data_IF_278451633635
#
_entry.id   IF_278451633635
#
_cell.length_a   1.000
_cell.length_b   1.000
_cell.length_c   1.000
_cell.angle_alpha   90.00
_cell.angle_beta   90.00
_cell.angle_gamma   90.00
#
_symmetry.space_group_name_H-M   'P 1'
#
loop_
_entity.id
_entity.type
_entity.pdbx_description
1 polymer ?
#
# COMPACT_ATOMS: atom_id res chain seq x y z
N UNK A 1 -31.89 -12.64 -25.36
CA UNK A 1 -30.87 -13.64 -24.32
C UNK A 1 -31.35 -13.97 -23.20
N UNK A 2 -31.70 -15.15 -23.21
CA UNK A 2 -31.82 -15.98 -21.77
C UNK A 2 -30.82 -15.88 -20.96
N UNK A 3 -30.63 -15.31 -19.81
CA UNK A 3 -29.70 -15.20 -18.78
C UNK A 3 -29.86 -16.78 -18.55
N UNK A 4 -28.69 -17.54 -18.38
CA UNK A 4 -28.88 -18.91 -17.97
C UNK A 4 -27.69 -18.59 -16.73
N UNK A 5 -29.22 -18.63 -15.63
CA UNK A 5 -28.20 -18.79 -14.45
C UNK A 5 -27.87 -19.71 -14.16
N UNK A 6 -26.85 -19.51 -13.75
CA UNK A 6 -25.34 -20.40 -13.49
C UNK A 6 -26.28 -21.12 -12.33
N UNK A 7 -26.37 -22.14 -12.24
CA UNK A 7 -26.91 -23.13 -11.30
C UNK A 7 -25.84 -23.72 -10.72
N UNK A 8 -25.17 -23.73 -9.69
CA UNK A 8 -24.13 -24.14 -9.13
C UNK A 8 -23.99 -25.87 -9.15
N UNK A 9 -23.30 -26.85 -9.53
CA UNK A 9 -23.61 -27.82 -10.11
C UNK A 9 -23.30 -28.94 -8.71
N UNK A 10 -22.35 -28.33 -7.13
CA UNK A 10 -22.51 -29.04 -6.14
C UNK A 10 -23.75 -28.68 -5.40
N UNK A 11 -24.14 -29.27 -4.12
CA UNK A 11 -25.04 -29.26 -3.21
C UNK A 11 -25.30 -28.14 -2.66
N UNK A 12 -23.63 -28.10 -2.26
CA UNK A 12 -23.12 -27.21 -0.82
C UNK A 12 -23.21 -25.99 -1.50
N UNK A 13 -22.27 -25.64 -2.72
CA UNK A 13 -22.54 -24.42 -3.19
C UNK A 13 -23.86 -23.61 -3.89
N UNK A 14 -24.81 -24.73 -4.31
CA UNK A 14 -26.20 -24.43 -4.64
C UNK A 14 -26.74 -24.13 -3.03
N UNK A 15 -26.44 -24.86 -2.16
CA UNK A 15 -26.99 -24.34 -0.67
C UNK A 15 -26.50 -22.97 0.11
N UNK A 16 -24.86 -22.69 -0.55
CA UNK A 16 -24.44 -21.16 0.00
C UNK A 16 -25.37 -20.40 -0.99
N UNK A 17 -25.24 -20.72 -2.18
CA UNK A 17 -25.91 -19.66 -2.88
C UNK A 17 -27.49 -19.26 -3.03
N UNK A 18 -28.07 -20.16 -2.69
CA UNK A 18 -29.56 -20.16 -2.12
C UNK A 18 -29.36 -19.49 -0.29
N UNK A 19 -28.91 -19.61 0.46
CA UNK A 19 -28.86 -19.25 1.61
C UNK A 19 -28.78 -17.75 1.92
N UNK A 20 -27.55 -16.92 0.77
CA UNK A 20 -27.37 -16.28 0.75
C UNK A 20 -28.36 -15.03 0.54
N UNK A 21 -28.50 -15.95 -1.02
CA UNK A 21 -30.12 -15.25 -1.59
C UNK A 21 -31.38 -15.12 -0.65
N UNK A 22 -31.56 -16.02 0.08
CA UNK A 22 -32.57 -15.93 1.49
C UNK A 22 -32.44 -14.89 2.28
N UNK A 23 -31.21 -14.88 2.62
CA UNK A 23 -31.26 -13.86 3.97
C UNK A 23 -30.90 -12.56 3.22
N UNK A 24 -30.10 -12.03 2.03
CA UNK A 24 -30.48 -10.80 1.65
C UNK A 24 -31.78 -10.09 1.11
N UNK A 25 -33.09 -11.49 1.14
CA UNK A 25 -34.44 -10.90 0.93
C UNK A 25 -35.33 -10.75 2.32
N UNK A 26 -34.99 -10.72 3.15
CA UNK A 26 -35.14 -10.47 4.77
C UNK A 26 -34.77 -10.10 5.29
N UNK A 27 -35.25 -9.74 6.84
CA UNK A 27 -34.73 -9.44 7.82
C UNK A 27 -34.00 -10.11 9.09
N UNK A 28 -33.39 -9.73 9.49
CA UNK A 28 -32.26 -10.54 10.07
C UNK A 28 -32.17 -10.93 11.42
N UNK A 29 -32.08 -12.25 11.63
CA UNK A 29 -32.19 -12.88 13.05
C UNK A 29 -30.18 -13.74 12.69
N UNK A 30 -29.99 -13.60 14.13
CA UNK A 30 -28.80 -14.69 14.45
C UNK A 30 -28.55 -15.39 13.98
N UNK A 31 -27.35 -15.87 13.41
CA UNK A 31 -27.22 -17.09 12.35
C UNK A 31 -28.08 -17.36 11.05
N UNK A 32 -28.95 -16.63 10.28
CA UNK A 32 -29.68 -16.30 9.26
C UNK A 32 -29.54 -17.10 8.36
N UNK A 33 -28.12 -17.20 8.19
CA UNK A 33 -26.78 -17.16 6.99
C UNK A 33 -26.44 -19.12 6.88
N UNK A 34 -26.13 -19.22 8.25
CA UNK A 34 -26.08 -21.12 8.35
C UNK A 34 -27.23 -21.35 8.10
N UNK A 35 -28.50 -21.14 9.28
CA UNK A 35 -30.21 -22.09 9.02
C UNK A 35 -30.44 -21.70 7.50
N UNK A 36 -30.11 -20.68 7.13
CA UNK A 36 -30.92 -21.36 5.25
C UNK A 36 -29.60 -22.04 4.73
N UNK A 37 -28.65 -22.11 5.20
CA UNK A 37 -27.79 -23.35 4.59
C UNK A 37 -28.17 -24.54 4.92
N UNK A 38 -28.47 -24.61 5.93
CA UNK A 38 -28.72 -26.13 6.71
C UNK A 38 -29.98 -26.62 6.27
N UNK A 39 -30.84 -25.41 5.79
CA UNK A 39 -32.35 -25.48 5.58
C UNK A 39 -32.43 -26.31 3.82
N UNK A 40 -31.22 -25.72 3.24
CA UNK A 40 -30.89 -25.57 1.56
C UNK A 40 -30.23 -26.91 1.48
N UNK A 41 -29.34 -27.38 2.01
CA UNK A 41 -28.25 -28.45 2.29
C UNK A 41 -29.00 -29.83 2.66
N UNK A 42 -29.43 -29.66 4.00
CA UNK A 42 -29.99 -30.81 4.61
C UNK A 42 -31.86 -31.18 4.20
N UNK A 43 -32.29 -29.68 3.85
CA UNK A 43 -33.96 -30.28 3.55
C UNK A 43 -34.45 -29.47 5.16
N UNK A 44 -34.01 -29.50 6.61
CA UNK A 44 -34.36 -29.53 7.50
C UNK A 44 -32.98 -28.19 8.36
N UNK A 45 -34.17 -27.26 9.05
CA UNK A 45 -33.21 -26.78 10.16
C UNK A 45 -32.72 -26.96 11.55
N UNK A 46 -33.49 -28.03 11.82
CA UNK A 46 -32.95 -28.88 13.13
C UNK A 46 -31.86 -30.06 12.82
N UNK A 47 -30.77 -29.72 13.09
CA UNK A 47 -29.52 -30.51 12.90
C UNK A 47 -28.74 -31.27 14.13
N UNK A 48 -28.30 -32.06 14.55
CA UNK A 48 -27.54 -32.67 15.33
C UNK A 48 -25.96 -32.44 15.12
N UNK A 49 -25.13 -31.96 16.51
CA UNK A 49 -24.11 -31.70 16.29
C UNK A 49 -22.84 -32.34 15.39
N UNK A 50 -23.27 -33.72 15.35
CA UNK A 50 -22.50 -34.41 14.48
C UNK A 50 -22.61 -34.20 13.38
N UNK A 51 -23.57 -34.14 12.76
CA UNK A 51 -23.68 -33.86 11.32
C UNK A 51 -22.93 -32.41 10.62
N UNK A 52 -22.71 -31.84 11.64
CA UNK A 52 -21.84 -30.50 11.81
C UNK A 52 -20.17 -30.77 11.21
N UNK A 53 -19.68 -31.81 11.80
CA UNK A 53 -18.55 -32.13 11.71
C UNK A 53 -17.84 -32.46 10.18
N UNK A 54 -18.85 -32.62 9.48
CA UNK A 54 -18.36 -32.45 8.11
C UNK A 54 -17.55 -30.85 7.56
N UNK A 55 -18.25 -30.01 7.96
CA UNK A 55 -18.09 -28.94 7.78
C UNK A 55 -17.06 -27.72 9.31
N UNK A 56 -16.28 -28.79 9.63
CA UNK A 56 -15.84 -28.25 10.82
C UNK A 56 -14.71 -28.96 11.36
N UNK A 57 -13.53 -28.82 10.97
CA UNK A 57 -12.22 -29.02 11.09
C UNK A 57 -11.77 -29.42 12.63
N UNK A 58 -12.21 -28.72 13.80
CA UNK A 58 -12.14 -28.62 15.05
C UNK A 58 -13.29 -29.02 15.90
N UNK A 59 -12.80 -30.19 16.75
CA UNK A 59 -13.68 -31.35 17.14
C UNK A 59 -13.97 -29.98 18.58
N UNK A 60 -13.29 -29.40 18.77
CA UNK A 60 -13.00 -28.87 20.58
C UNK A 60 -14.31 -27.89 20.51
N UNK A 61 -14.54 -27.06 19.34
CA UNK A 61 -15.38 -25.93 19.82
C UNK A 61 -17.17 -26.67 19.86
N UNK A 62 -17.62 -24.72 20.83
CA UNK A 62 -19.24 -25.10 21.46
C UNK A 62 -19.73 -25.33 20.46
N UNK A 63 -21.39 -26.17 20.37
CA UNK A 63 -22.37 -26.27 19.31
C UNK A 63 -22.43 -24.80 19.00
N UNK A 64 -22.53 -23.75 19.61
CA UNK A 64 -22.57 -21.98 19.38
C UNK A 64 -21.79 -21.65 18.16
N UNK A 65 -20.55 -21.64 19.00
CA UNK A 65 -18.95 -21.26 18.35
C UNK A 65 -18.98 -22.20 16.85
N UNK A 66 -19.47 -23.39 16.69
CA UNK A 66 -19.63 -23.74 15.35
C UNK A 66 -20.49 -23.17 14.31
N UNK A 67 -21.75 -22.80 15.05
CA UNK A 67 -22.53 -21.96 13.96
C UNK A 67 -22.47 -20.55 13.94
N UNK A 68 -21.38 -19.95 14.52
CA UNK A 68 -20.57 -18.85 14.20
C UNK A 68 -19.62 -18.76 13.41
N UNK A 69 -19.02 -19.91 13.19
CA UNK A 69 -17.63 -20.06 12.00
C UNK A 69 -18.44 -20.40 10.83
N UNK A 70 -19.90 -21.45 10.56
CA UNK A 70 -20.41 -21.63 9.38
C UNK A 70 -21.17 -20.15 9.05
N UNK A 71 -21.52 -19.22 9.89
CA UNK A 71 -22.31 -18.21 9.42
C UNK A 71 -21.53 -17.38 8.58
N UNK A 72 -20.29 -16.79 9.60
CA UNK A 72 -19.05 -16.24 9.21
C UNK A 72 -18.15 -16.62 7.87
N UNK A 73 -18.23 -18.33 7.65
CA UNK A 73 -17.93 -18.72 6.43
C UNK A 73 -19.11 -18.24 5.19
N UNK A 74 -20.37 -18.36 5.13
CA UNK A 74 -21.29 -18.38 4.19
C UNK A 74 -21.10 -16.77 4.25
N UNK A 75 -21.46 -15.80 5.31
CA UNK A 75 -21.19 -14.27 4.59
C UNK A 75 -19.87 -14.31 4.12
N UNK A 76 -18.73 -14.49 4.51
CA UNK A 76 -17.59 -14.04 3.64
C UNK A 76 -16.97 -14.87 2.49
N UNK A 77 -17.56 -16.14 2.12
CA UNK A 77 -17.85 -16.20 0.78
C UNK A 77 -18.85 -15.69 -0.38
N UNK A 78 -19.38 -14.78 0.57
CA UNK A 78 -20.13 -13.78 -0.67
C UNK A 78 -19.14 -12.09 -0.55
N UNK A 79 -18.75 -12.29 0.21
CA UNK A 79 -17.91 -10.53 0.58
C UNK A 79 -15.94 -10.69 0.09
N UNK A 80 -15.38 -12.30 0.25
CA UNK A 80 -13.96 -12.10 0.70
C UNK A 80 -13.14 -13.40 0.33
N UNK A 81 -12.41 -13.55 -1.05
CA UNK A 81 -12.09 -14.73 -1.47
C UNK A 81 -10.94 -15.27 -0.34
N UNK A 82 -10.05 -14.59 0.04
CA UNK A 82 -8.76 -14.79 1.15
C UNK A 82 -8.78 -15.51 2.29
N UNK A 83 -10.07 -15.93 2.47
CA UNK A 83 -10.47 -16.35 4.06
C UNK A 83 -10.73 -17.99 4.17
N UNK A 84 -10.83 -18.04 3.02
CA UNK A 84 -11.31 -19.46 2.97
C UNK A 84 -9.67 -20.74 2.98
N UNK A 85 -9.53 -21.88 3.87
CA UNK A 85 -8.74 -22.57 4.09
C UNK A 85 -7.92 -23.31 2.77
N UNK A 86 -7.13 -23.36 1.98
CA UNK A 86 -6.93 -23.94 0.91
C UNK A 86 -6.96 -25.25 0.09
N UNK A 87 -7.08 -25.64 1.42
CA UNK A 87 -7.98 -26.91 1.27
C UNK A 87 -9.61 -27.32 0.89
N UNK A 88 -10.43 -26.50 1.10
CA UNK A 88 -11.74 -25.77 1.54
C UNK A 88 -12.23 -25.70 -0.23
N UNK A 89 -11.07 -24.49 -0.45
CA UNK A 89 -11.16 -23.66 -1.31
C UNK A 89 -10.87 -24.88 -2.81
N UNK A 90 -10.12 -25.83 -2.87
CA UNK A 90 -9.95 -26.54 -3.72
C UNK A 90 -11.32 -27.20 -4.12
N UNK A 91 -11.75 -27.65 -3.15
CA UNK A 91 -13.00 -29.05 -3.14
C UNK A 91 -14.11 -28.14 -3.74
N UNK A 92 -14.32 -27.39 -2.93
CA UNK A 92 -15.74 -26.43 -2.82
C UNK A 92 -15.72 -25.80 -4.57
N UNK A 93 -14.74 -25.80 -5.44
CA UNK A 93 -14.29 -25.17 -6.66
C UNK A 93 -13.60 -25.24 -7.38
N UNK A 94 -13.43 -26.78 -7.92
CA UNK A 94 -12.60 -27.99 -9.06
C UNK A 94 -12.64 -26.66 -10.09
N UNK A 95 -13.13 -25.81 -10.53
CA UNK A 95 -13.09 -25.05 -12.17
C UNK A 95 -11.77 -24.50 -11.70
N UNK A 96 -11.37 -23.63 -10.45
CA UNK A 96 -10.19 -22.99 -10.08
C UNK A 96 -8.97 -23.67 -10.30
N UNK A 97 -8.75 -24.87 -10.45
CA UNK A 97 -8.08 -25.57 -10.17
C UNK A 97 -7.19 -25.33 -11.63
N UNK A 98 -8.23 -25.11 -13.03
CA UNK A 98 -6.82 -24.97 -14.34
C UNK A 98 -7.12 -23.66 -14.52
N UNK A 99 -7.50 -22.61 -13.82
CA UNK A 99 -7.48 -21.02 -13.83
C UNK A 99 -5.99 -20.98 -13.24
N UNK A 100 -5.47 -21.11 -12.16
CA UNK A 100 -4.34 -21.20 -11.42
C UNK A 100 -3.14 -21.37 -12.91
N UNK A 101 -3.34 -21.57 -13.72
CA UNK A 101 -2.11 -21.78 -14.68
C UNK A 101 -0.96 -21.07 -15.02
N UNK A 102 0.12 -21.04 -13.96
CA UNK A 102 1.40 -20.19 -14.10
C UNK A 102 1.54 -18.40 -14.63
N UNK A 103 0.13 -18.11 -15.64
CA UNK A 103 0.37 -16.72 -16.31
C UNK A 103 -0.29 -15.82 -15.45
N UNK A 104 -1.18 -15.82 -14.27
CA UNK A 104 -1.63 -15.38 -13.11
C UNK A 104 -0.43 -14.59 -12.23
N UNK A 105 -0.08 -15.81 -11.91
CA UNK A 105 1.59 -16.06 -10.83
C UNK A 105 2.50 -14.88 -11.76
N UNK A 106 3.00 -14.97 -12.82
CA UNK A 106 3.94 -14.24 -13.71
C UNK A 106 3.15 -12.80 -13.67
N UNK A 107 1.93 -12.71 -13.91
CA UNK A 107 1.23 -11.76 -14.41
C UNK A 107 1.28 -10.61 -13.23
N UNK A 108 1.12 -10.92 -11.90
CA UNK A 108 1.36 -10.39 -10.72
C UNK A 108 2.60 -9.79 -10.26
N UNK A 109 3.41 -11.09 -10.33
CA UNK A 109 5.30 -11.02 -10.57
C UNK A 109 5.47 -9.57 -11.24
N UNK A 110 5.26 -9.97 -12.74
CA UNK A 110 5.53 -8.65 -13.61
C UNK A 110 4.79 -7.70 -13.16
N UNK A 111 4.15 -7.46 -12.79
CA UNK A 111 3.26 -5.96 -12.29
C UNK A 111 3.68 -5.86 -11.40
N UNK A 112 4.00 -6.33 -9.85
CA UNK A 112 5.09 -6.14 -9.07
C UNK A 112 6.29 -5.43 -9.56
N UNK A 113 7.69 -6.27 -10.28
CA UNK A 113 8.19 -5.39 -10.67
C UNK A 113 8.40 -4.78 -11.09
N UNK A 114 7.26 -4.31 -12.42
CA UNK A 114 7.30 -3.03 -13.12
C UNK A 114 6.93 -2.00 -12.23
N UNK A 115 5.90 -2.29 -10.94
CA UNK A 115 5.66 -1.17 -9.97
C UNK A 115 6.88 -0.53 -9.16
N UNK A 116 7.71 -1.37 -8.92
CA UNK A 116 9.58 -1.18 -7.98
C UNK A 116 10.38 -0.85 -9.06
N UNK A 117 10.40 -1.34 -10.02
CA UNK A 117 10.95 -0.27 -11.25
C UNK A 117 10.55 0.97 -11.59
N UNK A 118 8.80 0.80 -11.69
CA UNK A 118 8.65 2.82 -11.63
C UNK A 118 9.26 3.30 -10.33
N UNK A 119 8.70 2.93 -9.74
CA UNK A 119 9.54 3.24 -8.02
C UNK A 119 10.63 4.07 -7.94
N UNK A 120 11.38 2.75 -8.32
CA UNK A 120 12.78 2.75 -8.85
C UNK A 120 13.55 4.09 -9.54
N UNK A 121 12.70 4.60 -10.55
CA UNK A 121 12.90 5.49 -11.19
C UNK A 121 12.89 6.38 -10.78
N UNK A 122 11.25 6.65 -10.63
CA UNK A 122 11.09 7.69 -10.00
C UNK A 122 11.54 8.68 -8.49
N UNK A 123 12.10 7.38 -7.76
CA UNK A 123 13.20 7.92 -7.01
C UNK A 123 14.49 7.97 -7.57
N UNK A 124 15.21 7.84 -8.86
CA UNK A 124 16.59 8.41 -9.15
C UNK A 124 16.22 9.40 -9.89
N UNK A 125 15.00 9.55 -10.82
CA UNK A 125 14.83 10.71 -11.00
C UNK A 125 14.64 11.98 -10.10
N UNK A 126 14.21 11.61 -9.22
CA UNK A 126 13.92 12.96 -8.22
C UNK A 126 15.62 13.03 -7.31
N UNK A 127 15.92 11.99 -7.18
CA UNK A 127 17.68 12.41 -6.91
C UNK A 127 18.39 13.16 -8.23
N UNK A 128 18.45 12.63 -8.99
CA UNK A 128 18.93 13.35 -10.02
C UNK A 128 18.47 14.73 -10.14
N UNK A 129 17.23 15.10 -10.00
CA UNK A 129 16.88 16.43 -9.77
C UNK A 129 17.57 17.28 -8.58
N UNK A 130 17.27 16.66 -7.63
CA UNK A 130 18.12 17.45 -6.76
C UNK A 130 19.21 17.56 -6.66
N UNK A 131 20.50 16.69 -7.18
CA UNK A 131 21.43 16.69 -7.20
C UNK A 131 21.62 18.13 -8.40
N UNK A 132 21.25 18.16 -9.60
CA UNK A 132 21.08 19.28 -9.98
C UNK A 132 21.06 20.68 -10.19
N UNK A 133 19.93 20.75 -9.07
CA UNK A 133 19.75 21.57 -8.36
C UNK A 133 20.72 22.58 -7.46
N UNK A 134 21.52 20.98 -6.65
CA UNK A 134 22.79 21.68 -5.90
C UNK A 134 23.57 22.22 -6.78
N UNK A 135 24.36 21.74 -7.91
CA UNK A 135 25.06 21.70 -8.56
C UNK A 135 24.73 23.33 -9.45
N UNK A 136 23.53 23.39 -9.67
CA UNK A 136 23.60 25.35 -10.45
C UNK A 136 23.69 25.96 -9.39
N UNK A 137 23.46 25.50 -8.13
CA UNK A 137 24.58 27.02 -6.51
C UNK A 137 25.09 27.05 -6.94
N UNK A 138 25.79 25.43 -6.57
CA UNK A 138 27.55 25.75 -6.88
C UNK A 138 28.34 26.23 -8.17
N UNK A 139 27.34 26.69 -9.22
CA UNK A 139 27.92 27.92 -10.14
C UNK A 139 27.73 28.76 -10.23
N UNK A 140 27.32 29.06 -9.20
CA UNK A 140 26.84 30.64 -8.91
C UNK A 140 28.56 31.28 -8.63
N UNK A 141 28.84 32.15 -9.22
CA UNK A 141 30.18 32.88 -9.15
C UNK A 141 29.56 33.60 -7.89
N UNK A 142 31.28 34.25 -7.31
CA UNK A 142 31.48 35.31 -6.15
C UNK A 142 30.65 36.38 -6.54
N UNK A 143 31.08 36.88 -8.43
CA UNK A 143 30.31 38.05 -8.92
C UNK A 143 29.03 38.33 -8.96
N UNK A 144 28.81 37.12 -8.69
CA UNK A 144 26.76 36.82 -8.90
C UNK A 144 26.54 36.46 -7.80
N UNK A 145 26.34 36.74 -6.66
CA UNK A 145 26.20 36.23 -5.31
C UNK A 145 24.55 36.74 -5.46
N UNK A 146 24.38 37.69 -6.46
CA UNK A 146 22.79 37.97 -5.53
C UNK A 146 21.96 37.16 -6.21
N UNK A 147 22.24 36.21 -6.87
CA UNK A 147 21.51 35.18 -7.48
C UNK A 147 21.05 33.73 -6.19
N UNK A 148 21.88 34.00 -5.47
CA UNK A 148 21.47 33.11 -4.26
C UNK A 148 20.48 33.11 -4.01
N UNK A 149 19.59 34.31 -3.47
CA UNK A 149 18.75 34.72 -2.94
C UNK A 149 17.20 34.08 -3.88
N UNK A 150 17.75 34.22 -5.24
CA UNK A 150 16.57 33.45 -6.22
C UNK A 150 16.54 32.23 -6.57
N UNK A 151 17.95 31.63 -6.49
CA UNK A 151 18.06 29.96 -6.12
C UNK A 151 17.25 29.68 -4.72
N UNK A 152 17.11 30.22 -3.77
CA UNK A 152 16.25 29.48 -2.74
C UNK A 152 15.00 29.50 -2.90
N UNK A 153 14.61 30.45 -3.41
CA UNK A 153 13.00 30.78 -3.58
C UNK A 153 12.40 29.98 -5.02
N UNK A 154 13.27 29.79 -5.61
CA UNK A 154 13.05 28.94 -6.81
C UNK A 154 12.93 27.63 -6.16
N UNK A 155 13.87 26.96 -5.43
CA UNK A 155 14.29 25.55 -5.28
C UNK A 155 13.09 25.32 -3.74
N UNK A 156 12.52 25.90 -3.24
CA UNK A 156 11.53 25.58 -1.52
C UNK A 156 10.56 24.90 -2.16
N UNK A 157 10.19 24.81 -2.80
CA UNK A 157 9.04 23.56 -4.05
C UNK A 157 9.83 22.15 -3.51
N UNK A 158 10.63 22.30 -3.86
CA UNK A 158 11.72 20.97 -4.51
C UNK A 158 12.00 20.71 -3.10
N UNK A 159 13.28 21.18 -2.49
CA UNK A 159 14.19 20.92 -1.78
C UNK A 159 13.71 21.24 -0.60
N UNK A 160 14.31 20.52 0.64
CA UNK A 160 13.83 20.54 2.13
C UNK A 160 14.89 21.74 2.68
N UNK A 161 14.33 23.00 3.86
CA UNK A 161 14.98 23.64 4.45
C UNK A 161 16.52 22.88 4.89
N UNK A 162 16.75 21.58 4.86
CA UNK A 162 18.06 21.50 5.60
C UNK A 162 19.00 21.10 4.52
N UNK A 163 17.90 20.58 3.35
CA UNK A 163 18.96 20.51 2.06
C UNK A 163 19.70 21.97 1.41
N UNK A 164 18.60 22.94 1.20
CA UNK A 164 19.19 24.28 1.31
C UNK A 164 20.45 24.71 1.91
N UNK A 165 20.08 24.87 3.15
CA UNK A 165 21.42 25.18 3.96
C UNK A 165 22.66 24.01 3.90
N UNK A 166 22.47 22.88 3.58
CA UNK A 166 23.45 22.18 3.25
C UNK A 166 24.53 22.82 2.16
N UNK A 167 23.60 23.22 0.83
CA UNK A 167 24.02 23.17 -0.41
C UNK A 167 24.61 24.77 -0.17
N UNK A 168 24.26 25.89 0.63
CA UNK A 168 24.22 27.25 1.07
C UNK A 168 25.95 27.13 1.80
N UNK A 169 26.17 25.99 2.31
CA UNK A 169 27.19 25.78 3.23
C UNK A 169 28.59 25.28 2.48
N UNK A 170 28.07 24.16 1.43
CA UNK A 170 29.13 24.32 0.61
C UNK A 170 29.63 24.87 -0.51
N UNK A 171 28.61 25.77 -1.01
CA UNK A 171 28.62 27.02 -1.83
C UNK A 171 29.53 27.91 -0.94
N UNK A 172 29.17 28.72 0.32
CA UNK A 172 30.11 29.37 0.85
C UNK A 172 31.67 29.26 1.19
N UNK A 173 32.00 27.50 1.73
CA UNK A 173 33.13 26.93 1.26
C UNK A 173 33.79 26.76 0.64
N UNK A 174 33.19 26.77 -0.33
CA UNK A 174 33.70 26.70 -1.85
C UNK A 174 34.01 28.37 -2.20
N UNK A 175 33.05 29.37 -1.62
CA UNK A 175 33.61 30.52 -2.33
C UNK A 175 35.03 31.12 -1.46
N UNK A 176 35.04 31.00 -0.04
CA UNK A 176 36.19 30.96 0.58
C UNK A 176 37.26 30.68 0.34
N UNK A 177 37.17 29.42 -0.50
CA UNK A 177 38.69 28.51 -1.27
C UNK A 177 38.87 29.62 -2.17
N UNK A 178 37.83 29.79 -2.81
CA UNK A 178 38.25 30.51 -4.79
C UNK A 178 38.59 32.09 -4.41
N UNK A 179 38.50 32.98 -3.09
CA UNK A 179 39.09 33.92 -3.01
C UNK A 179 40.81 34.32 -2.28
N UNK A 180 41.40 33.34 -2.62
CA UNK A 180 42.52 32.64 -1.45
C UNK A 180 42.48 34.11 -0.43
N UNK A 181 41.68 34.05 0.59
CA UNK A 181 41.62 34.94 1.74
C UNK A 181 42.57 34.53 2.74
N UNK A 182 43.70 35.07 2.97
CA UNK A 182 44.77 34.62 4.03
C UNK A 182 43.88 34.47 5.60
N UNK A 183 44.70 33.35 6.07
CA UNK A 183 44.06 32.33 7.18
C UNK A 183 43.76 32.99 8.57
N UNK A 184 43.82 34.43 8.45
CA UNK A 184 43.59 34.48 10.14
C UNK A 184 42.40 34.29 11.17
N UNK A 185 41.65 35.05 10.43
CA UNK A 185 39.66 35.03 11.28
C UNK A 185 39.24 35.23 10.09
N UNK A 186 38.56 33.76 9.72
CA UNK A 186 37.47 33.13 8.80
C UNK A 186 36.68 32.27 9.81
N UNK A 187 35.33 32.96 10.16
CA UNK A 187 34.48 31.83 11.01
C UNK A 187 33.82 31.18 9.91
N UNK A 188 33.51 29.81 10.75
CA UNK A 188 33.29 29.08 9.80
C UNK A 188 31.39 29.08 9.52
N UNK A 189 30.92 28.24 8.36
CA UNK A 189 29.71 28.53 8.24
C UNK A 189 28.63 28.36 9.13
N UNK A 190 29.13 27.58 10.21
CA UNK A 190 27.97 27.24 11.40
C UNK A 190 28.41 28.19 12.52
N UNK A 191 29.28 28.83 12.45
CA UNK A 191 30.01 30.07 13.92
C UNK A 191 29.02 31.65 13.02
N UNK A 192 28.58 31.67 11.96
CA UNK A 192 28.26 32.44 11.61
C UNK A 192 26.57 32.71 11.38
N UNK A 193 26.49 31.17 10.73
CA UNK A 193 24.80 30.76 10.41
C UNK A 193 23.80 30.23 11.41
N UNK A 194 24.42 29.73 12.40
CA UNK A 194 24.04 28.78 13.29
C UNK A 194 22.34 28.87 13.55
N UNK A 195 21.88 29.60 13.99
CA UNK A 195 20.79 30.36 14.37
C UNK A 195 19.84 31.01 13.22
N UNK A 196 20.40 31.44 11.96
CA UNK A 196 19.63 31.53 11.11
C UNK A 196 18.93 30.91 9.79
N UNK A 197 17.50 30.95 9.64
CA UNK A 197 16.83 30.55 8.56
C UNK A 197 17.76 30.72 7.10
N UNK A 198 17.39 29.59 6.17
CA UNK A 198 17.55 29.54 5.02
C UNK A 198 17.51 31.13 4.32
N UNK A 199 16.68 31.74 4.37
CA UNK A 199 16.54 33.59 3.56
C UNK A 199 17.57 34.13 4.28
N UNK A 200 17.33 34.25 5.32
CA UNK A 200 18.33 35.29 6.02
C UNK A 200 19.80 34.97 5.48
N UNK A 201 20.26 34.08 5.27
CA UNK A 201 21.75 32.96 5.23
C UNK A 201 21.81 33.41 3.82
N UNK A 202 20.95 32.95 2.98
CA UNK A 202 20.53 33.24 1.24
C UNK A 202 20.96 34.96 1.10
N UNK A 203 20.15 35.68 1.54
CA UNK A 203 20.42 37.20 1.85
C UNK A 203 21.76 37.69 2.05
N UNK A 204 22.55 37.10 2.95
CA UNK A 204 23.70 37.48 3.82
C UNK A 204 24.61 37.46 2.72
N UNK A 205 24.66 36.39 2.26
CA UNK A 205 25.81 35.59 1.30
C UNK A 205 25.46 36.01 -0.25
N UNK A 206 23.60 37.16 -0.25
CA UNK A 206 23.89 37.66 -1.38
C UNK A 206 23.77 39.46 -1.38
N UNK A 207 24.74 40.02 -0.48
CA UNK A 207 25.75 41.32 -0.23
C UNK A 207 26.75 41.21 -0.78
#
# INVERSE_FOLDING_TARGET
MIKHNIIPQNLIQKAVSLAIADVCSKQEEKHSYVNRFIYHYFGTIDIKPVQLKEFIFTDNLSYEQKLDNIDEFIKGNGENIALVDKYFSIKAFPAIKHRIDSRYYEHLELKRSQQLNIEAKSFSDNIVSTEHLIEQLLQIDVDSRNKIQNWVTETSSVLSESEQRSALEKWFDKSVNLEHIDLEYFYSFNELYKNYDVGRIAYELSL
#
